data_IF_974703548008
#
_entry.id   IF_974703548008
#
_cell.length_a   1.000
_cell.length_b   1.000
_cell.length_c   1.000
_cell.angle_alpha   90.00
_cell.angle_beta   90.00
_cell.angle_gamma   90.00
#
_symmetry.space_group_name_H-M   'P 1'
#
loop_
_entity.id
_entity.type
_entity.pdbx_description
1 polymer ?
#
# COMPACT_ATOMS: atom_id res chain seq x y z
N UNK A 1 -4.76 19.62 0.99
CA UNK A 1 -5.40 18.97 1.54
C UNK A 1 -6.00 18.15 0.40
N UNK A 2 -6.45 18.21 -0.74
CA UNK A 2 -6.32 17.87 -1.99
C UNK A 2 -5.53 16.51 -2.88
N UNK A 3 -4.93 17.66 -2.86
CA UNK A 3 -3.51 17.31 -3.73
C UNK A 3 -2.57 16.18 -2.65
N UNK A 4 -2.38 16.02 -1.38
CA UNK A 4 -1.93 15.29 -0.68
C UNK A 4 -2.33 13.90 -0.40
N UNK A 5 -3.90 13.96 -0.50
CA UNK A 5 -4.73 12.65 -1.06
C UNK A 5 -4.38 12.16 -2.44
N UNK A 6 -4.17 12.97 -3.06
CA UNK A 6 -3.50 12.29 -4.45
C UNK A 6 -2.30 11.88 -4.30
N UNK A 7 -1.16 12.15 -3.65
CA UNK A 7 0.52 11.95 -3.45
C UNK A 7 0.06 10.63 -2.82
N UNK A 8 -0.86 10.51 -1.85
CA UNK A 8 -1.26 9.53 -0.87
C UNK A 8 -1.41 8.34 -1.88
N UNK A 9 -2.54 8.44 -2.13
CA UNK A 9 -3.47 7.13 -3.55
C UNK A 9 -2.04 6.78 -4.25
N UNK A 10 -1.19 7.86 -4.96
CA UNK A 10 0.14 7.44 -5.82
C UNK A 10 0.42 6.60 -5.28
N UNK A 11 1.08 6.57 -4.20
CA UNK A 11 1.78 6.28 -2.69
C UNK A 11 1.30 4.35 -2.99
N UNK A 12 0.15 4.32 -2.06
CA UNK A 12 -0.62 3.20 -2.01
C UNK A 12 -0.57 2.51 -3.29
N UNK A 13 -0.78 3.10 -4.44
CA UNK A 13 -0.64 2.01 -5.90
C UNK A 13 0.98 1.78 -5.93
N UNK A 14 1.63 2.49 -5.50
CA UNK A 14 2.63 1.92 -5.81
C UNK A 14 3.50 0.57 -4.59
N UNK A 15 2.90 0.79 -3.80
CA UNK A 15 3.24 -0.04 -2.68
C UNK A 15 2.19 -1.62 -3.03
N UNK A 16 1.45 -1.60 -4.19
CA UNK A 16 0.15 -2.99 -3.79
C UNK A 16 1.48 -3.24 -5.15
N UNK A 17 1.70 -2.28 -6.28
CA UNK A 17 2.81 -2.87 -7.30
C UNK A 17 3.78 -3.63 -6.62
N UNK A 18 4.39 -2.87 -5.81
CA UNK A 18 5.87 -3.48 -5.32
C UNK A 18 5.21 -5.65 -4.10
N UNK A 19 3.99 -5.09 -3.85
CA UNK A 19 3.44 -6.47 -3.45
C UNK A 19 3.14 -7.52 -4.47
N UNK A 20 3.01 -7.00 -5.74
CA UNK A 20 2.93 -7.91 -7.16
C UNK A 20 3.88 -8.45 -8.08
N UNK A 21 4.84 -7.71 -7.62
CA UNK A 21 6.13 -7.75 -7.71
C UNK A 21 6.59 -8.79 -6.92
N UNK A 22 6.66 -8.81 -5.80
CA UNK A 22 7.34 -9.76 -4.72
C UNK A 22 6.57 -11.16 -4.98
N UNK A 23 5.34 -10.92 -5.01
CA UNK A 23 4.73 -12.12 -5.07
C UNK A 23 4.81 -12.95 -6.75
N UNK A 24 5.06 -12.20 -7.58
CA UNK A 24 5.30 -12.90 -8.84
C UNK A 24 6.39 -13.24 -9.10
N UNK A 25 7.41 -12.84 -8.47
CA UNK A 25 9.15 -13.22 -7.59
C UNK A 25 8.98 -14.96 -7.61
N UNK A 26 7.68 -15.42 -7.13
CA UNK A 26 7.62 -16.43 -6.04
C UNK A 26 8.61 -16.20 -4.48
N UNK A 27 8.01 -15.37 -4.23
CA UNK A 27 8.71 -14.65 -2.94
C UNK A 27 8.41 -14.44 -1.73
N UNK A 28 6.43 -14.54 -2.25
CA UNK A 28 5.49 -14.46 -1.39
C UNK A 28 5.49 -15.19 0.22
N UNK A 29 6.17 -16.52 0.09
CA UNK A 29 6.23 -16.76 1.63
C UNK A 29 7.18 -16.16 2.41
N UNK A 30 7.79 -15.44 1.92
CA UNK A 30 9.48 -14.54 3.21
C UNK A 30 8.19 -13.83 3.93
N UNK A 31 8.77 -13.64 5.49
CA UNK A 31 8.92 -12.30 6.36
C UNK A 31 8.55 -10.70 5.67
N UNK A 32 9.70 -10.81 4.49
CA UNK A 32 9.24 -9.75 3.86
C UNK A 32 8.13 -9.32 2.99
N UNK A 33 8.16 -9.95 1.81
CA UNK A 33 6.59 -9.89 1.16
C UNK A 33 5.30 -9.75 1.96
N UNK A 34 5.53 -10.51 3.69
CA UNK A 34 4.23 -10.42 4.60
C UNK A 34 4.28 -9.11 4.93
N UNK A 35 5.55 -8.40 5.68
CA UNK A 35 5.30 -7.42 6.03
C UNK A 35 5.12 -6.15 4.91
N UNK A 36 5.31 -6.05 3.62
CA UNK A 36 5.63 -5.51 2.25
C UNK A 36 3.78 -5.06 2.30
N UNK A 37 2.96 -6.34 2.36
CA UNK A 37 1.54 -6.69 2.07
C UNK A 37 0.76 -6.06 3.80
N UNK A 38 1.17 -5.83 4.54
CA UNK A 38 0.75 -5.44 6.30
C UNK A 38 0.54 -3.99 5.98
N UNK A 39 2.00 -3.37 5.32
CA UNK A 39 2.19 -2.18 4.84
C UNK A 39 1.59 -1.80 4.60
N UNK A 40 1.35 -2.32 2.98
CA UNK A 40 0.45 -1.66 1.64
C UNK A 40 -0.90 -1.90 1.78
N UNK A 41 -1.58 -3.05 3.31
CA UNK A 41 -2.55 -2.44 3.48
C UNK A 41 -3.05 -1.32 4.64
N UNK A 42 -1.89 -1.53 5.44
CA UNK A 42 -2.18 -0.36 6.34
C UNK A 42 -2.27 0.87 6.21
N UNK A 43 -1.29 1.41 4.79
CA UNK A 43 -1.56 2.70 4.09
C UNK A 43 -2.92 3.06 3.54
N UNK A 44 -3.24 1.92 3.32
CA UNK A 44 -4.92 1.60 2.07
C UNK A 44 -5.73 1.98 3.13
N UNK A 45 -5.59 1.55 4.61
CA UNK A 45 -6.29 2.08 5.60
C UNK A 45 -6.22 3.63 5.97
N UNK A 46 -5.30 3.73 6.10
CA UNK A 46 -4.72 5.41 6.55
C UNK A 46 -5.81 6.42 5.52
N UNK A 47 -5.56 6.22 4.27
CA UNK A 47 -5.45 6.36 3.14
C UNK A 47 -7.62 6.66 2.84
N UNK A 48 -8.25 5.61 3.49
CA UNK A 48 -9.90 5.24 3.58
C UNK A 48 -9.89 6.54 4.71
N UNK A 49 -10.01 6.03 6.06
CA UNK A 49 -9.75 6.80 7.09
C UNK A 49 -9.89 8.27 7.00
N UNK A 50 -8.82 8.81 6.45
CA UNK A 50 -8.41 10.24 5.96
C UNK A 50 -9.44 10.26 4.72
N UNK A 51 -10.28 9.96 3.87
CA UNK A 51 -10.86 10.08 2.82
C UNK A 51 -12.84 10.08 3.59
N UNK A 52 -12.52 9.51 4.97
CA UNK A 52 -14.19 9.14 5.47
C UNK A 52 -13.66 10.65 6.56
N UNK A 53 -13.02 11.21 6.92
CA UNK A 53 -13.08 12.36 7.95
C UNK A 53 -12.72 13.26 7.52
N UNK A 54 -12.66 13.18 6.06
CA UNK A 54 -12.58 14.47 5.01
C UNK A 54 -13.09 14.97 4.06
#
# INVERSE_FOLDING_TARGET
MKIFAIILGILVILSWLFVMKEYRNGNQNTTKAHNIMLLACLLTLIMTIMQVFY
#
